data_IF_379555182339
#
_entry.id   IF_379555182339
#
_cell.length_a   1.000
_cell.length_b   1.000
_cell.length_c   1.000
_cell.angle_alpha   90.00
_cell.angle_beta   90.00
_cell.angle_gamma   90.00
#
_symmetry.space_group_name_H-M   'P 1'
#
loop_
_entity.id
_entity.type
_entity.pdbx_description
1 polymer ?
#
# COMPACT_ATOMS: atom_id res chain seq x y z
N UNK A 1 -10.96 -4.49 -16.82
CA UNK A 1 -9.56 -5.06 -16.88
C UNK A 1 -8.71 -5.66 -16.02
N UNK A 2 -7.90 -6.61 -16.06
CA UNK A 2 -7.05 -6.59 -15.02
C UNK A 2 -5.22 -5.99 -15.00
N UNK A 3 -4.81 -5.68 -13.91
CA UNK A 3 -3.59 -5.14 -14.06
C UNK A 3 -3.16 -6.44 -13.30
N UNK A 4 -1.60 -6.08 -13.68
CA UNK A 4 -0.23 -6.90 -12.97
C UNK A 4 0.35 -6.10 -11.63
N UNK A 5 -0.01 -7.12 -10.67
CA UNK A 5 0.28 -5.70 -9.51
C UNK A 5 1.76 -6.63 -9.08
N UNK A 6 2.60 -5.03 -8.95
CA UNK A 6 4.56 -5.51 -8.69
C UNK A 6 4.67 -4.80 -7.29
N UNK A 7 4.74 -5.66 -6.51
CA UNK A 7 5.43 -5.48 -5.13
C UNK A 7 7.00 -5.21 -4.82
N UNK A 8 7.41 -4.60 -4.51
CA UNK A 8 8.96 -4.27 -4.36
C UNK A 8 9.00 -4.67 -2.65
N UNK A 9 10.28 -4.91 -2.77
CA UNK A 9 10.75 -5.40 -1.38
C UNK A 9 10.74 -4.49 -0.55
N UNK A 10 11.14 -3.33 -0.46
CA UNK A 10 10.45 -1.83 0.62
C UNK A 10 9.02 -1.91 0.99
N UNK A 11 7.65 -2.58 0.28
CA UNK A 11 6.62 -2.37 0.26
C UNK A 11 6.43 -3.78 1.15
N UNK A 12 6.89 -5.04 1.37
CA UNK A 12 6.75 -5.87 1.94
C UNK A 12 7.75 -5.63 3.85
N UNK A 13 8.48 -4.93 3.97
CA UNK A 13 9.32 -4.09 4.80
C UNK A 13 8.39 -3.61 5.15
N UNK A 14 7.48 -2.95 4.60
CA UNK A 14 6.34 -1.90 5.35
C UNK A 14 5.31 -2.47 6.24
N UNK A 15 5.22 -3.34 5.65
CA UNK A 15 3.77 -4.27 5.50
C UNK A 15 4.07 -4.97 6.95
N UNK A 16 5.28 -5.40 7.01
CA UNK A 16 5.90 -6.14 8.35
C UNK A 16 5.97 -5.48 9.55
N UNK A 17 6.97 -4.20 9.23
CA UNK A 17 6.95 -3.22 9.79
C UNK A 17 5.27 -2.96 10.96
N UNK A 18 4.97 -2.20 10.01
CA UNK A 18 3.07 -2.17 10.58
C UNK A 18 2.47 -3.36 11.11
N UNK A 19 2.48 -4.40 11.06
CA UNK A 19 1.96 -5.75 11.21
C UNK A 19 2.74 -5.91 12.76
N UNK A 20 4.08 -6.11 12.76
CA UNK A 20 5.20 -5.84 13.88
C UNK A 20 4.25 -4.91 15.07
N UNK A 21 4.20 -3.81 14.70
CA UNK A 21 3.50 -2.67 15.65
C UNK A 21 2.40 -2.68 16.15
N UNK A 22 1.12 -3.16 15.19
CA UNK A 22 -0.31 -3.67 15.61
C UNK A 22 -0.04 -4.62 16.95
N UNK A 23 0.49 -5.61 16.12
CA UNK A 23 0.47 -6.94 17.44
C UNK A 23 1.49 -6.37 18.84
N UNK A 24 2.42 -5.69 18.93
CA UNK A 24 2.83 -5.01 19.95
C UNK A 24 1.34 -4.44 21.03
N UNK A 25 0.54 -3.78 20.16
CA UNK A 25 -0.87 -3.09 20.42
C UNK A 25 -1.32 -4.60 21.06
N UNK A 26 -1.70 -5.23 20.52
CA UNK A 26 -2.94 -6.28 20.85
C UNK A 26 -2.13 -7.53 19.90
N UNK A 27 -1.83 -8.40 21.01
CA UNK A 27 -1.60 -9.72 20.60
C UNK A 27 -2.43 -10.06 19.19
N UNK A 28 -2.67 -10.79 17.91
CA UNK A 28 -3.37 -11.24 16.76
C UNK A 28 -3.28 -10.14 16.02
N UNK A 29 -2.97 -8.46 15.99
CA UNK A 29 -3.51 -7.90 15.55
C UNK A 29 -2.45 -7.31 14.32
N UNK A 30 -1.67 -8.09 14.27
CA UNK A 30 -0.60 -7.98 13.54
C UNK A 30 -0.72 -8.82 12.00
N UNK A 31 -1.58 -10.36 12.27
CA UNK A 31 -2.18 -11.19 11.63
C UNK A 31 -3.33 -10.31 10.90
N UNK A 32 -3.76 -9.98 11.45
CA UNK A 32 -5.14 -9.49 11.03
C UNK A 32 -4.74 -8.32 9.59
N UNK A 33 -3.71 -7.52 10.03
CA UNK A 33 -3.29 -6.26 9.61
C UNK A 33 -3.05 -7.33 8.11
N UNK A 34 -2.03 -8.02 7.58
CA UNK A 34 -1.20 -8.89 7.37
C UNK A 34 -2.52 -9.45 6.10
N UNK A 35 -3.43 -10.00 6.79
CA UNK A 35 -4.66 -10.44 5.80
C UNK A 35 -5.18 -9.37 5.23
N UNK A 36 -5.42 -8.43 5.77
CA UNK A 36 -6.43 -7.15 5.10
C UNK A 36 -5.39 -6.18 4.27
N UNK A 37 -4.18 -6.31 4.18
CA UNK A 37 -3.24 -5.73 3.57
C UNK A 37 -3.06 -6.63 1.90
N UNK A 38 -2.70 -7.66 2.47
CA UNK A 38 -2.92 -8.57 1.01
C UNK A 38 -4.05 -8.59 0.38
N UNK A 39 -4.92 -9.02 0.88
CA UNK A 39 -6.54 -8.55 0.29
C UNK A 39 -6.30 -7.57 -0.40
N UNK A 40 -6.30 -6.31 0.25
CA UNK A 40 -6.28 -5.04 -0.68
C UNK A 40 -5.25 -5.13 -2.03
N UNK A 41 -4.17 -5.96 -1.90
CA UNK A 41 -3.16 -5.66 -2.77
C UNK A 41 -3.73 -6.70 -3.94
N UNK A 42 -3.90 -7.52 -3.65
CA UNK A 42 -4.56 -8.27 -4.64
C UNK A 42 -5.50 -8.14 -5.19
N UNK A 43 -7.13 -7.10 -4.27
CA UNK A 43 -8.00 -6.39 -5.16
C UNK A 43 -7.64 -5.40 -6.41
N UNK A 44 -6.39 -4.89 -6.24
CA UNK A 44 -5.97 -3.84 -6.72
C UNK A 44 -6.06 -3.99 -8.44
N UNK A 45 -5.33 -5.62 -8.45
CA UNK A 45 -5.48 -6.35 -10.20
C UNK A 45 -6.94 -5.81 -10.78
N UNK A 46 -8.26 -5.39 -10.14
CA UNK A 46 -9.45 -5.08 -10.85
C UNK A 46 -9.82 -3.66 -10.26
N UNK A 47 -9.58 -2.94 -9.42
CA UNK A 47 -9.88 -2.03 -8.61
C UNK A 47 -8.77 -1.08 -8.50
N UNK A 48 -7.58 -0.97 -9.13
CA UNK A 48 -6.37 -0.07 -9.45
C UNK A 48 -7.43 1.48 -9.53
N UNK A 49 -7.98 1.49 -10.79
CA UNK A 49 -8.77 2.58 -11.25
C UNK A 49 -9.77 3.43 -10.25
N UNK A 50 -10.19 2.78 -9.43
CA UNK A 50 -11.28 3.09 -8.42
C UNK A 50 -11.05 3.70 -7.39
N UNK A 51 -9.84 3.69 -7.28
CA UNK A 51 -9.18 4.75 -5.89
C UNK A 51 -8.87 6.04 -6.73
N UNK A 52 -9.06 6.91 -6.13
CA UNK A 52 -8.78 8.57 -6.66
C UNK A 52 -7.13 9.05 -6.50
N UNK A 53 -6.36 9.40 -7.31
CA UNK A 53 -5.07 9.75 -6.99
C UNK A 53 -5.20 10.73 -5.57
N UNK A 54 -3.98 10.92 -4.88
CA UNK A 54 -4.08 11.40 -3.62
C UNK A 54 -2.97 12.87 -3.97
N UNK A 55 -1.83 12.68 -4.47
CA UNK A 55 -1.34 13.95 -5.11
C UNK A 55 -0.46 13.02 -6.41
N UNK A 56 -0.78 13.87 -7.04
CA UNK A 56 -0.02 13.60 -8.23
C UNK A 56 -0.68 12.34 -9.17
N UNK A 57 0.23 11.41 -9.54
CA UNK A 57 -0.59 10.64 -9.92
C UNK A 57 -0.46 8.91 -9.09
N UNK A 58 -0.26 9.29 -7.67
CA UNK A 58 -0.01 8.31 -6.59
C UNK A 58 -1.46 8.48 -6.24
N UNK A 59 -1.97 6.97 -5.94
CA UNK A 59 -3.05 6.26 -5.83
C UNK A 59 -2.91 5.99 -4.19
N UNK A 60 -3.88 6.00 -3.34
CA UNK A 60 -3.84 5.39 -1.97
C UNK A 60 -5.20 4.48 -1.74
N UNK A 61 -5.09 2.99 -1.93
CA UNK A 61 -6.00 2.19 -1.21
C UNK A 61 -6.29 2.08 0.30
N UNK A 62 -7.05 2.96 0.79
CA UNK A 62 -7.47 2.51 1.98
C UNK A 62 -7.72 1.33 2.39
N UNK A 63 -6.97 1.36 3.73
CA UNK A 63 -7.40 -0.40 4.38
C UNK A 63 -9.04 -0.28 5.26
N UNK A 64 -9.52 -0.94 5.47
CA UNK A 64 -10.67 -0.90 6.21
C UNK A 64 -11.15 -1.07 7.67
N UNK A 65 -10.40 -1.87 8.19
CA UNK A 65 -10.38 -1.91 9.52
C UNK A 65 -8.95 -1.09 9.87
N UNK A 66 -7.98 -1.06 9.70
CA UNK A 66 -6.86 -0.35 9.69
C UNK A 66 -6.94 1.01 9.21
N UNK A 67 -8.04 2.02 9.10
CA UNK A 67 -8.26 3.49 8.18
C UNK A 67 -7.06 3.85 7.95
N UNK A 68 -6.06 4.24 8.83
CA UNK A 68 -5.56 5.06 8.74
C UNK A 68 -3.93 4.64 7.94
N UNK A 69 -4.05 3.25 7.87
CA UNK A 69 -3.11 2.52 6.86
C UNK A 69 -3.82 2.80 5.29
N UNK A 70 -3.04 2.52 4.19
CA UNK A 70 -3.49 2.23 3.03
C UNK A 70 -2.49 1.82 2.17
N UNK A 71 -2.21 1.58 1.12
CA UNK A 71 -1.54 1.10 0.01
C UNK A 71 -1.49 2.38 -1.36
N UNK A 72 -0.29 2.86 -0.90
CA UNK A 72 0.04 4.05 -2.41
C UNK A 72 1.12 3.21 -3.47
N UNK A 73 0.27 3.40 -4.31
CA UNK A 73 0.61 3.00 -6.12
C UNK A 73 0.23 3.84 -6.81
N UNK A 74 1.22 3.35 -8.07
CA UNK A 74 0.89 4.06 -9.17
C UNK A 74 0.51 3.44 -10.51
N UNK A 75 0.03 3.65 -11.48
CA UNK A 75 -0.34 2.48 -12.71
C UNK A 75 0.66 3.34 -14.08
N UNK A 76 1.13 1.80 -14.27
CA UNK A 76 1.67 2.36 -15.36
C UNK A 76 2.16 1.26 -16.18
N UNK A 77 1.01 1.62 -17.66
CA UNK A 77 0.32 0.64 -18.47
C UNK A 77 -0.57 -0.55 -18.01
N UNK A 78 -0.13 -1.62 -17.95
CA UNK A 78 -0.89 -2.69 -17.62
C UNK A 78 -0.49 -3.27 -15.94
N UNK A 79 0.09 -2.60 -15.74
CA UNK A 79 1.44 -2.40 -13.84
C UNK A 79 0.68 -1.59 -13.40
N UNK A 80 0.29 -2.21 -12.12
CA UNK A 80 -0.10 -1.40 -10.81
C UNK A 80 1.29 -1.84 -9.88
N UNK A 81 2.33 -0.68 -9.71
CA UNK A 81 3.38 -0.67 -9.25
C UNK A 81 3.07 -0.08 -7.64
N UNK A 82 3.13 -0.81 -6.74
CA UNK A 82 3.15 -0.26 -4.80
C UNK A 82 4.43 0.60 -4.63
N UNK A 83 3.99 1.46 -4.11
CA UNK A 83 5.57 2.00 -3.83
C UNK A 83 5.23 2.55 -1.97
N UNK A 84 4.42 1.37 -1.56
CA UNK A 84 4.61 1.71 -0.04
C UNK A 84 3.07 1.63 0.70
N UNK A 85 3.14 0.80 2.05
CA UNK A 85 2.23 0.60 3.00
C UNK A 85 2.30 1.52 4.34
N UNK A 86 1.79 2.46 3.95
CA UNK A 86 2.01 3.51 5.25
C UNK A 86 0.64 4.19 5.35
N UNK A 87 0.98 5.06 6.29
CA UNK A 87 -0.62 5.91 7.14
C UNK A 87 -0.54 6.88 6.16
N UNK A 88 -1.38 7.28 6.03
CA UNK A 88 -2.43 8.30 5.15
C UNK A 88 -2.05 9.47 4.99
N UNK A 89 -1.54 10.34 5.99
CA UNK A 89 -0.57 11.41 6.23
C UNK A 89 1.04 11.37 6.07
N UNK A 90 1.35 10.52 5.84
CA UNK A 90 2.83 10.30 5.17
C UNK A 90 3.21 11.55 4.07
N UNK A 91 3.96 11.74 4.10
CA UNK A 91 4.48 13.31 3.69
C UNK A 91 4.74 13.07 2.38
N UNK A 92 4.36 13.49 0.94
CA UNK A 92 4.52 13.70 -0.36
C UNK A 92 6.23 13.64 -0.69
N UNK A 93 7.00 14.21 0.02
CA UNK A 93 7.99 14.15 0.00
C UNK A 93 9.19 12.67 0.15
N UNK A 94 8.36 12.46 1.52
CA UNK A 94 8.89 10.91 1.29
C UNK A 94 8.64 9.98 0.72
N UNK A 95 7.21 10.18 0.05
CA UNK A 95 6.65 9.25 -1.17
C UNK A 95 7.59 9.58 -2.26
N UNK A 96 7.72 10.59 -2.92
CA UNK A 96 8.73 11.15 -3.49
C UNK A 96 10.04 10.34 -3.77
N UNK A 97 10.80 10.75 -2.56
CA UNK A 97 12.24 10.08 -2.80
C UNK A 97 11.88 8.12 -2.37
N UNK A 98 10.99 7.53 -2.26
CA UNK A 98 10.70 6.45 -2.40
C UNK A 98 10.61 5.91 -3.17
N UNK A 99 9.50 6.72 -4.15
CA UNK A 99 9.22 6.18 -5.67
C UNK A 99 10.61 6.42 -6.53
N UNK A 100 11.27 7.57 -6.42
CA UNK A 100 12.47 7.32 -6.83
C UNK A 100 14.08 6.40 -6.49
N UNK A 101 13.66 5.47 -5.65
CA UNK A 101 14.58 4.56 -5.09
C UNK A 101 13.86 3.37 -5.58
N UNK A 102 13.51 3.15 -5.95
CA UNK A 102 11.59 2.14 -6.54
C UNK A 102 12.79 1.88 -8.13
N UNK A 103 12.66 3.12 -8.52
CA UNK A 103 12.97 3.02 -10.02
C UNK A 103 12.01 3.75 -11.04
#
# INVERSE_FOLDING_TARGET
>A
MNFVVRKPRPVDDDQLAAALWYDEQQPGLGDAFLDESESVIASLSATALLHAPRFADVRWARLRRFHQYGVFYVIRGQEVRLLAIQHGARHPAWLHKRRQALG
#
